data_IF_891114308294
#
_entry.id   IF_891114308294
#
_cell.length_a   1.000
_cell.length_b   1.000
_cell.length_c   1.000
_cell.angle_alpha   90.00
_cell.angle_beta   90.00
_cell.angle_gamma   90.00
#
_symmetry.space_group_name_H-M   'P 1'
#
loop_
_entity.id
_entity.type
_entity.pdbx_description
1 polymer ?
#
# COMPACT_ATOMS: atom_id res chain seq x y z
N UNK A 1 -39.53 21.21 19.01
CA UNK A 1 -38.39 21.14 18.10
C UNK A 1 -39.05 20.21 16.57
N UNK A 2 -38.32 20.74 15.31
CA UNK A 2 -38.98 20.53 14.07
C UNK A 2 -37.94 19.00 13.30
N UNK A 3 -38.76 18.51 12.91
CA UNK A 3 -37.60 17.85 11.91
C UNK A 3 -36.83 17.99 11.47
N UNK A 4 -36.61 19.04 10.83
CA UNK A 4 -35.59 20.00 10.54
C UNK A 4 -34.69 20.50 11.13
N UNK A 5 -34.91 20.79 12.41
CA UNK A 5 -34.07 21.07 13.16
C UNK A 5 -33.24 20.02 13.40
N UNK A 6 -33.36 19.15 13.48
CA UNK A 6 -31.76 17.62 14.18
C UNK A 6 -31.66 17.46 13.00
N UNK A 7 -32.14 17.77 11.30
CA UNK A 7 -31.23 17.37 10.31
C UNK A 7 -30.00 18.49 9.86
N UNK A 8 -30.81 19.32 10.46
CA UNK A 8 -29.23 20.24 10.71
C UNK A 8 -28.23 20.44 11.57
N UNK A 9 -28.63 19.34 12.58
CA UNK A 9 -27.39 18.97 13.23
C UNK A 9 -26.62 17.95 13.51
N UNK A 10 -27.25 17.59 12.16
CA UNK A 10 -26.05 16.50 11.12
C UNK A 10 -25.47 17.49 10.08
N UNK A 11 -24.93 18.37 10.61
CA UNK A 11 -23.83 19.12 10.05
C UNK A 11 -23.05 17.77 10.20
N UNK A 12 -22.41 17.70 9.12
CA UNK A 12 -21.41 16.25 8.70
C UNK A 12 -20.36 16.16 9.99
N UNK A 13 -20.23 15.71 11.10
CA UNK A 13 -19.79 15.26 11.81
C UNK A 13 -18.28 14.90 10.78
N UNK A 14 -17.54 15.87 10.00
CA UNK A 14 -16.54 15.03 9.52
C UNK A 14 -15.97 13.96 11.01
N UNK A 15 -15.95 12.62 10.33
CA UNK A 15 -15.44 11.94 11.22
C UNK A 15 -13.89 11.66 10.55
N UNK A 16 -13.03 12.61 10.85
CA UNK A 16 -11.39 12.53 10.95
C UNK A 16 -11.20 10.81 11.19
N UNK A 17 -10.59 9.77 10.21
CA UNK A 17 -10.17 9.13 10.94
C UNK A 17 -8.63 9.43 11.61
N UNK A 18 -8.56 9.01 12.72
CA UNK A 18 -7.44 9.21 13.74
C UNK A 18 -6.40 8.00 12.94
N UNK A 19 -5.59 8.38 12.18
CA UNK A 19 -4.49 7.71 11.75
C UNK A 19 -3.18 8.24 12.38
N UNK A 20 -2.40 6.70 12.73
CA UNK A 20 -1.39 6.99 12.93
C UNK A 20 -0.17 7.77 12.57
N UNK A 21 -0.18 8.79 13.39
CA UNK A 21 1.55 9.52 12.71
C UNK A 21 2.88 9.09 13.10
N UNK A 22 3.87 9.12 12.52
CA UNK A 22 5.42 9.16 13.09
C UNK A 22 5.89 10.56 12.48
N UNK A 23 7.27 10.64 12.90
CA UNK A 23 8.56 11.24 12.48
C UNK A 23 10.00 10.30 12.51
N UNK A 24 10.29 10.37 11.59
CA UNK A 24 11.67 9.90 10.96
C UNK A 24 12.43 10.77 11.44
N UNK A 25 13.48 9.89 12.40
CA UNK A 25 14.52 10.72 13.64
C UNK A 25 15.66 10.83 12.45
N UNK A 26 15.90 9.72 12.04
CA UNK A 26 17.21 9.24 11.02
C UNK A 26 17.65 10.13 9.76
N UNK A 27 18.19 9.79 9.32
CA UNK A 27 18.17 10.93 8.15
C UNK A 27 17.79 10.02 6.55
N UNK A 28 17.05 10.71 5.93
CA UNK A 28 16.30 9.81 4.93
C UNK A 28 17.10 10.24 3.91
N UNK A 29 17.05 9.11 2.61
CA UNK A 29 17.66 8.73 1.56
C UNK A 29 16.96 8.46 0.48
N UNK A 30 17.07 8.84 -0.96
CA UNK A 30 16.32 8.22 -2.23
C UNK A 30 17.56 8.06 -2.85
N UNK A 31 17.66 6.32 -3.12
CA UNK A 31 18.34 6.26 -4.49
C UNK A 31 17.24 5.63 -5.64
N UNK A 32 18.41 6.73 -6.51
CA UNK A 32 17.61 6.36 -8.17
C UNK A 32 17.53 7.75 -8.51
N UNK A 33 16.48 8.54 -9.46
CA UNK A 33 16.08 9.35 -10.43
C UNK A 33 15.17 10.18 -10.18
N UNK A 34 15.43 11.47 -9.72
CA UNK A 34 14.37 12.61 -9.27
C UNK A 34 13.59 13.01 -10.82
N UNK A 35 13.75 12.44 -12.24
CA UNK A 35 12.80 11.94 -13.01
C UNK A 35 11.48 11.74 -12.62
N UNK A 36 10.40 12.55 -12.51
CA UNK A 36 9.30 11.52 -12.55
C UNK A 36 8.72 11.26 -13.58
N UNK A 37 9.10 11.19 -14.92
CA UNK A 37 9.03 10.32 -16.39
C UNK A 37 9.29 8.88 -16.26
N UNK A 38 10.21 8.83 -15.23
CA UNK A 38 11.60 7.65 -15.43
C UNK A 38 11.04 6.65 -14.41
N UNK A 39 9.40 6.49 -13.92
CA UNK A 39 8.63 5.81 -13.28
C UNK A 39 8.12 4.71 -13.50
N UNK A 40 8.52 3.93 -12.82
CA UNK A 40 7.64 2.19 -13.26
C UNK A 40 6.53 2.15 -12.40
N UNK A 41 5.78 1.32 -13.79
CA UNK A 41 4.40 1.08 -13.00
C UNK A 41 4.19 -0.06 -12.18
N UNK A 42 3.05 0.13 -11.60
CA UNK A 42 2.87 -0.83 -10.30
C UNK A 42 4.14 -0.76 -9.47
N UNK A 43 3.84 0.25 -8.86
CA UNK A 43 4.63 0.53 -7.56
C UNK A 43 3.72 0.16 -6.12
N UNK A 44 4.52 -1.38 -5.21
CA UNK A 44 3.74 -0.89 -4.47
C UNK A 44 3.46 -0.32 -3.39
N UNK A 45 4.08 0.61 -2.73
CA UNK A 45 4.31 1.90 -2.32
C UNK A 45 3.45 2.95 -2.86
N UNK A 46 2.90 2.75 -4.30
CA UNK A 46 2.33 3.67 -5.00
C UNK A 46 2.66 5.04 -5.50
N UNK A 47 1.93 6.13 -5.88
CA UNK A 47 2.73 7.39 -6.51
C UNK A 47 3.37 7.91 -5.97
N UNK A 48 4.83 8.16 -5.34
CA UNK A 48 5.71 8.93 -4.72
C UNK A 48 7.12 8.91 -4.90
N UNK A 49 7.75 9.91 -4.40
CA UNK A 49 9.17 9.30 -3.83
C UNK A 49 9.59 8.64 -3.03
N UNK A 50 10.53 7.18 -3.35
CA UNK A 50 10.63 6.10 -2.21
C UNK A 50 11.41 6.63 -1.84
N UNK A 51 11.89 6.32 -0.44
CA UNK A 51 12.90 7.07 0.93
C UNK A 51 13.25 6.19 2.02
N UNK A 52 14.46 6.00 2.10
CA UNK A 52 14.55 5.19 3.34
C UNK A 52 15.70 5.42 4.28
N UNK A 53 15.64 5.01 5.30
CA UNK A 53 16.98 5.26 6.37
C UNK A 53 18.18 4.16 5.60
N UNK A 54 18.03 3.26 5.10
CA UNK A 54 19.04 2.11 4.68
C UNK A 54 19.11 2.19 3.36
N UNK A 55 20.07 3.19 2.64
CA UNK A 55 20.01 3.26 1.11
C UNK A 55 20.79 1.80 1.26
N UNK A 56 21.68 1.53 1.14
CA UNK A 56 22.68 0.53 1.33
C UNK A 56 22.26 -1.17 0.97
N UNK A 57 20.91 -0.94 1.83
CA UNK A 57 20.06 -2.17 2.52
C UNK A 57 19.52 -2.79 0.93
N UNK A 58 18.68 -1.29 0.80
CA UNK A 58 17.58 -1.31 -0.73
C UNK A 58 18.02 -1.29 -1.60
N UNK A 59 19.34 -1.13 -2.18
CA UNK A 59 20.24 -1.35 -3.36
C UNK A 59 20.48 -3.01 -3.44
N UNK A 60 21.16 -3.69 -1.86
CA UNK A 60 20.94 -5.02 -2.21
C UNK A 60 19.85 -5.54 -2.08
N UNK A 61 18.61 -5.45 -1.43
CA UNK A 61 17.19 -6.13 -1.67
C UNK A 61 17.06 -5.93 -3.07
N UNK A 62 17.16 -4.68 -4.10
CA UNK A 62 16.40 -4.55 -5.41
C UNK A 62 17.78 -4.51 -6.37
N UNK A 63 18.43 -5.08 -6.09
CA UNK A 63 19.61 -5.50 -6.74
C UNK A 63 18.99 -5.95 -8.50
N UNK A 64 19.60 -4.86 -9.03
CA UNK A 64 19.47 -4.76 -10.66
C UNK A 64 18.50 -3.64 -10.80
N UNK A 65 17.66 -3.37 -9.71
CA UNK A 65 16.23 -2.89 -10.02
C UNK A 65 16.11 -1.48 -9.45
N UNK A 66 17.27 -1.32 -8.34
CA UNK A 66 17.25 0.11 -7.67
C UNK A 66 18.88 0.30 -8.01
N UNK A 67 18.90 1.80 -9.02
CA UNK A 67 19.96 1.79 -9.28
C UNK A 67 20.09 3.45 -9.18
N UNK A 68 21.38 4.12 -9.48
CA UNK A 68 20.91 5.94 -9.67
C UNK A 68 21.87 6.41 -8.92
N UNK A 69 21.57 7.93 -8.54
CA UNK A 69 22.39 8.86 -7.78
C UNK A 69 21.56 8.59 -6.48
N UNK A 70 22.19 8.49 -5.05
CA UNK A 70 22.20 8.81 -4.10
C UNK A 70 21.71 10.19 -3.21
N UNK A 71 20.53 10.43 -2.81
CA UNK A 71 20.17 11.99 -2.66
C UNK A 71 19.97 11.56 -0.85
N UNK A 72 20.19 12.75 -0.51
CA UNK A 72 19.89 13.14 1.07
C UNK A 72 18.69 13.96 1.02
N UNK A 73 17.34 13.75 2.06
CA UNK A 73 16.07 14.48 1.79
C UNK A 73 16.38 15.21 3.42
N UNK A 74 15.92 16.15 3.62
CA UNK A 74 15.41 16.95 4.65
C UNK A 74 14.42 17.44 4.51
N UNK A 75 13.91 17.37 5.65
CA UNK A 75 12.72 18.50 5.95
C UNK A 75 12.04 18.75 7.51
N UNK A 76 12.01 20.04 7.67
CA UNK A 76 11.48 20.68 9.54
C UNK A 76 10.53 20.08 10.00
N UNK A 77 9.96 19.42 11.11
CA UNK A 77 8.80 18.92 11.42
C UNK A 77 7.58 17.92 10.15
N UNK A 78 8.60 17.30 9.38
CA UNK A 78 7.58 16.14 8.36
C UNK A 78 6.92 15.30 8.98
N UNK A 79 6.02 14.47 8.66
CA UNK A 79 5.16 13.68 8.85
C UNK A 79 4.53 12.69 8.19
N UNK A 80 4.71 11.44 8.63
CA UNK A 80 4.54 10.39 7.55
C UNK A 80 2.94 9.07 8.74
N UNK A 81 2.08 8.82 7.88
CA UNK A 81 1.16 7.52 8.42
C UNK A 81 2.23 6.42 8.50
N UNK A 82 2.33 5.85 9.72
CA UNK A 82 3.07 5.01 10.47
C UNK A 82 2.04 3.62 10.04
N UNK A 83 2.61 3.00 8.84
CA UNK A 83 1.69 1.93 8.40
C UNK A 83 1.58 0.57 9.18
N UNK A 84 2.83 0.46 9.60
CA UNK A 84 2.90 -0.89 10.74
C UNK A 84 1.89 -0.63 11.85
N UNK A 85 1.07 0.53 12.09
CA UNK A 85 0.46 0.81 13.28
C UNK A 85 -0.66 0.90 13.03
N UNK A 86 -0.97 0.72 11.30
CA UNK A 86 -2.41 0.38 11.05
C UNK A 86 -2.84 -0.37 11.12
N UNK A 87 -4.12 -0.63 12.12
CA UNK A 87 -5.08 -1.79 12.47
C UNK A 87 -6.16 -2.33 11.85
N UNK A 88 -6.54 -3.08 11.93
CA UNK A 88 -8.23 -3.43 11.19
C UNK A 88 -9.19 -2.15 11.51
N UNK A 89 -9.14 -1.77 12.31
CA UNK A 89 -10.32 -0.69 12.84
C UNK A 89 -9.97 0.75 10.99
N UNK A 90 -8.72 1.27 11.49
CA UNK A 90 -8.83 1.95 10.25
C UNK A 90 -8.49 1.92 8.99
N UNK A 91 -8.41 0.12 8.32
CA UNK A 91 -8.51 -0.09 6.99
C UNK A 91 -10.43 0.09 6.95
N UNK A 92 -11.24 -0.58 7.78
CA UNK A 92 -12.94 -0.81 7.81
C UNK A 92 -12.85 0.85 7.43
N UNK A 93 -12.66 1.55 8.26
CA UNK A 93 -12.95 3.04 7.93
C UNK A 93 -12.51 3.61 6.56
N UNK A 94 -11.04 3.51 6.16
CA UNK A 94 -10.64 3.63 5.09
C UNK A 94 -11.59 3.11 3.79
N UNK A 95 -11.90 1.53 3.67
CA UNK A 95 -12.62 0.79 2.89
C UNK A 95 -13.76 1.55 3.05
N UNK A 96 -14.74 1.30 3.81
CA UNK A 96 -16.06 1.96 3.61
C UNK A 96 -15.93 3.53 3.25
N UNK A 97 -14.86 4.64 3.36
CA UNK A 97 -14.63 5.70 2.54
C UNK A 97 -14.23 5.14 1.32
N UNK A 98 -13.54 4.36 0.81
CA UNK A 98 -12.93 4.08 -0.23
C UNK A 98 -14.17 3.50 -1.05
N UNK A 99 -15.50 2.58 -0.53
CA UNK A 99 -16.82 2.25 -1.36
C UNK A 99 -17.88 3.24 -1.58
N UNK A 100 -17.85 4.96 -0.46
CA UNK A 100 -18.89 5.67 -0.76
C UNK A 100 -17.93 6.85 -1.65
N UNK A 101 -16.68 6.88 -2.11
CA UNK A 101 -16.43 7.54 -3.31
C UNK A 101 -15.64 6.56 -4.60
N UNK A 102 -16.40 5.41 -4.45
CA UNK A 102 -16.34 4.55 -5.63
C UNK A 102 -14.71 3.60 -6.22
N UNK A 103 -13.94 4.17 -5.03
CA UNK A 103 -12.37 3.62 -5.02
C UNK A 103 -12.61 2.17 -4.91
N UNK A 104 -13.40 1.18 -4.24
CA UNK A 104 -13.65 -0.12 -3.42
C UNK A 104 -15.12 -0.26 -3.50
N UNK A 105 -15.23 -1.71 -3.96
CA UNK A 105 -15.95 -2.26 -4.35
C UNK A 105 -16.51 -3.58 -3.10
N UNK A 106 -17.50 -3.97 -2.74
CA UNK A 106 -17.95 -5.08 -1.85
C UNK A 106 -18.26 -6.01 -2.38
N UNK A 107 -17.54 -6.98 -2.99
CA UNK A 107 -18.12 -8.52 -3.49
C UNK A 107 -17.61 -9.31 -2.70
N UNK A 108 -18.40 -10.76 -3.96
CA UNK A 108 -17.71 -11.83 -3.30
C UNK A 108 -16.27 -12.43 -4.07
N UNK A 109 -15.65 -13.06 -2.73
CA UNK A 109 -14.65 -13.74 -3.62
C UNK A 109 -14.21 -14.90 -2.51
N UNK A 110 -13.58 -15.62 -3.67
CA UNK A 110 -13.40 -16.79 -3.63
C UNK A 110 -11.61 -16.76 -2.86
N UNK A 111 -11.58 -17.71 -1.62
CA UNK A 111 -10.52 -17.66 -1.34
C UNK A 111 -9.53 -19.19 -1.51
N UNK A 112 -8.59 -19.30 -1.95
CA UNK A 112 -7.64 -20.99 -2.36
C UNK A 112 -6.60 -20.85 -1.58
N UNK A 113 -6.71 -21.55 -0.27
CA UNK A 113 -5.56 -21.38 0.57
C UNK A 113 -5.09 -22.74 0.06
N UNK A 114 -3.76 -23.12 -0.19
CA UNK A 114 -3.01 -23.92 0.07
C UNK A 114 -1.30 -23.84 0.36
N UNK A 115 -0.85 -24.87 0.42
CA UNK A 115 0.09 -24.90 0.99
C UNK A 115 1.36 -25.14 -0.38
N UNK A 116 2.22 -24.31 -0.56
CA UNK A 116 3.40 -24.22 -1.90
C UNK A 116 4.59 -24.65 -1.17
N UNK A 117 4.72 -25.72 -1.48
CA UNK A 117 6.55 -26.57 -1.33
C UNK A 117 7.76 -25.57 -1.58
N UNK A 118 7.67 -24.77 -2.63
CA UNK A 118 8.85 -23.93 -3.15
C UNK A 118 9.35 -23.15 -1.86
N UNK A 119 8.00 -21.96 -1.39
CA UNK A 119 8.24 -21.27 -0.28
C UNK A 119 7.85 -22.07 1.10
N UNK A 120 7.64 -23.55 1.57
CA UNK A 120 7.32 -23.80 2.49
C UNK A 120 6.49 -23.25 3.29
N UNK A 121 5.16 -22.66 2.92
CA UNK A 121 4.28 -21.75 3.17
C UNK A 121 3.29 -22.06 3.30
N UNK A 122 1.96 -21.18 3.81
CA UNK A 122 0.45 -21.71 3.40
C UNK A 122 0.60 -20.07 2.69
N UNK A 123 -0.10 -20.24 1.32
CA UNK A 123 -0.43 -19.23 0.57
C UNK A 123 -1.68 -19.25 0.16
N UNK A 124 -2.56 -18.25 -0.26
CA UNK A 124 -3.60 -18.06 -0.88
C UNK A 124 -3.88 -16.94 -2.00
N UNK A 125 -5.04 -17.43 -2.56
CA UNK A 125 -5.25 -16.88 -4.07
C UNK A 125 -6.58 -16.40 -3.85
N UNK A 126 -7.15 -14.86 -4.13
CA UNK A 126 -8.35 -14.46 -4.34
C UNK A 126 -8.72 -14.25 -5.32
N UNK A 127 -10.16 -14.36 -5.99
CA UNK A 127 -10.57 -14.56 -7.10
C UNK A 127 -11.99 -14.03 -7.10
N UNK A 128 -12.05 -12.77 -8.00
CA UNK A 128 -13.03 -12.47 -7.85
C UNK A 128 -14.63 -12.94 -8.74
N UNK A 129 -14.08 -13.53 -10.08
CA UNK A 129 -14.63 -14.33 -10.98
C UNK A 129 -14.53 -15.87 -11.21
N UNK A 130 -16.43 -16.31 -11.47
CA UNK A 130 -16.49 -17.81 -10.85
C UNK A 130 -15.88 -18.79 -12.52
N UNK A 131 -15.39 -17.67 -13.14
CA UNK A 131 -15.31 -18.55 -14.64
C UNK A 131 -13.63 -18.48 -14.35
N UNK A 132 -13.07 -17.41 -13.68
CA UNK A 132 -11.54 -17.54 -13.74
C UNK A 132 -10.99 -18.35 -12.06
N UNK A 133 -12.53 -18.70 -11.54
CA UNK A 133 -12.32 -19.83 -10.34
C UNK A 133 -12.08 -21.40 -10.89
N UNK A 134 -13.28 -21.51 -11.90
CA UNK A 134 -13.17 -22.77 -12.68
C UNK A 134 -11.77 -23.16 -12.73
N UNK A 135 -11.69 -22.21 -14.11
CA UNK A 135 -10.50 -22.25 -14.79
C UNK A 135 -8.97 -22.76 -13.69
N UNK A 136 -9.00 -21.39 -12.86
CA UNK A 136 -7.62 -22.39 -12.04
C UNK A 136 -8.20 -23.06 -10.67
N UNK A 137 -9.09 -23.86 -10.27
CA UNK A 137 -9.33 -25.49 -10.09
C UNK A 137 -8.87 -26.42 -10.52
N UNK A 138 -9.54 -26.49 -12.39
CA UNK A 138 -9.11 -26.95 -13.26
C UNK A 138 -7.25 -27.13 -13.64
N UNK A 139 -6.90 -26.53 -13.66
CA UNK A 139 -5.01 -26.52 -13.48
C UNK A 139 -4.56 -26.75 -12.16
N UNK A 140 -5.00 -26.78 -10.96
CA UNK A 140 -4.29 -27.09 -9.73
C UNK A 140 -4.95 -28.23 -9.99
N UNK A 141 -5.92 -28.78 -10.23
CA UNK A 141 -6.15 -30.55 -10.08
C UNK A 141 -5.37 -30.84 -10.97
N UNK A 142 -4.78 -30.22 -12.16
CA UNK A 142 -3.99 -31.15 -12.91
C UNK A 142 -2.36 -31.17 -12.72
N UNK A 143 -1.81 -30.10 -11.62
CA UNK A 143 -0.39 -29.68 -11.85
C UNK A 143 -0.38 -30.38 -9.92
N UNK A 144 -1.08 -30.38 -8.92
CA UNK A 144 -1.00 -30.49 -7.61
C UNK A 144 -1.85 -31.27 -7.11
N UNK A 145 -1.39 -33.09 -6.97
CA UNK A 145 -2.90 -33.63 -6.25
C UNK A 145 -2.60 -33.51 -5.31
N UNK A 146 -1.72 -33.19 -4.32
CA UNK A 146 -1.50 -33.42 -3.02
C UNK A 146 -1.94 -32.02 -2.41
N UNK A 147 -1.95 -30.26 -3.57
CA UNK A 147 -2.70 -29.75 -3.00
C UNK A 147 -4.15 -29.31 -3.08
N UNK A 148 -5.07 -30.11 -3.57
CA UNK A 148 -6.46 -30.13 -3.74
C UNK A 148 -6.81 -31.00 -2.35
N UNK A 149 -6.06 -32.20 -2.37
CA UNK A 149 -6.27 -32.53 -0.95
C UNK A 149 -5.58 -31.83 0.78
N UNK A 150 -5.24 -31.06 0.62
CA UNK A 150 -4.98 -30.17 2.10
C UNK A 150 -5.61 -28.52 1.86
N UNK A 151 -5.71 -28.10 0.52
CA UNK A 151 -6.16 -27.10 -0.07
C UNK A 151 -8.11 -26.48 0.74
N UNK A 152 -8.00 -25.23 1.21
CA UNK A 152 -9.29 -25.15 1.30
C UNK A 152 -9.41 -24.17 0.32
N UNK A 153 -11.07 -24.23 -0.29
CA UNK A 153 -11.88 -23.02 -1.22
C UNK A 153 -12.56 -22.56 0.40
N UNK A 154 -12.61 -21.23 0.87
CA UNK A 154 -13.33 -20.23 1.53
C UNK A 154 -14.32 -18.99 0.76
N UNK A 155 -15.23 -18.90 0.43
CA UNK A 155 -16.05 -17.95 -0.04
C UNK A 155 -16.32 -16.85 1.08
N UNK A 156 -15.35 -15.96 1.16
CA UNK A 156 -16.09 -14.33 1.63
C UNK A 156 -16.94 -13.47 0.92
N UNK A 157 -18.03 -13.58 1.58
CA UNK A 157 -19.18 -12.65 0.81
C UNK A 157 -19.08 -11.16 1.06
N UNK A 158 -18.01 -10.85 1.51
CA UNK A 158 -17.62 -9.16 2.54
C UNK A 158 -16.22 -9.09 1.70
N UNK A 159 -15.73 -9.44 0.91
CA UNK A 159 -14.55 -8.76 0.69
C UNK A 159 -14.09 -7.69 -0.04
N UNK A 160 -13.11 -7.14 -0.65
CA UNK A 160 -13.16 -5.39 -0.98
C UNK A 160 -12.57 -5.74 -2.18
N UNK A 161 -12.60 -4.99 -3.50
CA UNK A 161 -12.23 -5.24 -4.58
C UNK A 161 -12.20 -4.17 -5.12
N UNK A 162 -10.73 -3.97 -6.25
CA UNK A 162 -10.43 -2.70 -6.43
C UNK A 162 -11.11 -2.48 -7.74
N UNK A 163 -11.83 -1.10 -8.09
CA UNK A 163 -12.60 -0.49 -8.96
C UNK A 163 -11.25 -0.02 -9.94
N UNK A 164 -11.75 0.53 -11.27
CA UNK A 164 -11.38 0.86 -12.17
C UNK A 164 -11.45 2.47 -12.09
N UNK A 165 -11.77 2.63 -11.33
CA UNK A 165 -11.57 4.33 -10.70
C UNK A 165 -10.09 3.93 -9.94
N UNK A 166 -10.12 3.51 -9.00
CA UNK A 166 -8.93 2.94 -7.93
C UNK A 166 -7.95 3.24 -9.06
N UNK A 167 -7.87 1.83 -9.52
CA UNK A 167 -6.70 1.49 -10.87
C UNK A 167 -6.04 3.02 -11.72
N UNK A 168 -7.05 3.73 -12.07
CA UNK A 168 -6.86 5.29 -12.74
C UNK A 168 -6.16 6.54 -12.20
N UNK A 169 -6.52 5.88 -10.43
CA UNK A 169 -5.90 6.88 -9.63
C UNK A 169 -4.94 6.20 -8.82
N UNK A 170 -4.26 5.71 -8.51
CA UNK A 170 -3.09 4.94 -7.94
C UNK A 170 -2.49 4.40 -9.04
N UNK A 171 -2.43 3.89 -10.20
CA UNK A 171 -1.84 3.19 -11.28
C UNK A 171 -1.35 1.84 -10.75
N UNK A 172 -2.14 0.67 -9.94
CA UNK A 172 -1.40 -0.26 -9.22
C UNK A 172 -3.26 -0.87 -8.70
N UNK A 173 -2.78 -2.33 -8.93
CA UNK A 173 -3.62 -2.82 -8.56
C UNK A 173 -3.91 -3.27 -7.25
N UNK A 174 -2.45 -2.92 -6.15
CA UNK A 174 -2.48 -3.03 -4.34
C UNK A 174 -3.30 -2.63 -4.05
N UNK A 175 -4.28 -3.67 -3.21
CA UNK A 175 -5.83 -2.67 -2.22
C UNK A 175 -4.74 -1.48 -1.16
N UNK A 176 -3.78 -2.20 -0.51
CA UNK A 176 -3.02 -1.11 0.41
C UNK A 176 -3.14 0.45 -0.11
N UNK A 177 -2.73 0.36 -1.25
CA UNK A 177 -2.70 2.43 -1.34
C UNK A 177 -3.85 2.15 -1.41
N UNK A 178 -5.05 2.08 -1.07
CA UNK A 178 -5.95 3.35 -0.35
C UNK A 178 -5.70 3.82 0.37
N UNK A 179 -4.88 3.61 1.39
CA UNK A 179 -4.01 4.46 2.47
C UNK A 179 -3.30 5.69 1.87
N UNK A 180 -2.87 5.53 0.96
CA UNK A 180 -2.14 6.59 0.60
C UNK A 180 -3.22 7.20 -0.22
N UNK A 181 -4.43 6.85 -0.98
CA UNK A 181 -5.21 7.86 -1.56
C UNK A 181 -6.17 8.68 -0.45
N UNK A 182 -6.43 7.75 0.25
CA UNK A 182 -7.07 8.55 1.13
C UNK A 182 -6.48 9.95 1.66
N UNK A 183 -5.16 9.42 2.13
CA UNK A 183 -4.19 10.53 2.70
C UNK A 183 -4.65 11.85 1.39
N UNK A 184 -3.90 11.55 0.33
CA UNK A 184 -4.28 12.73 -0.78
C UNK A 184 -5.04 13.15 -0.96
N UNK A 185 -6.49 12.43 -1.02
CA UNK A 185 -7.68 12.91 -1.71
C UNK A 185 -8.49 13.82 -0.35
N UNK A 186 -8.59 13.37 1.17
CA UNK A 186 -8.78 13.67 2.40
C UNK A 186 -8.05 14.92 2.41
N UNK A 187 -6.33 15.34 2.19
CA UNK A 187 -5.55 16.43 2.32
C UNK A 187 -4.81 16.41 3.48
N UNK A 188 -5.14 15.12 4.34
CA UNK A 188 -4.51 14.76 5.44
C UNK A 188 -3.00 15.33 5.63
N UNK A 189 -2.69 16.21 6.77
CA UNK A 189 -1.06 16.81 7.11
C UNK A 189 -0.11 16.30 7.08
N UNK A 190 -0.05 15.37 6.30
CA UNK A 190 1.31 14.66 6.01
C UNK A 190 1.81 14.48 4.93
N UNK A 191 3.27 14.27 4.99
CA UNK A 191 4.21 14.16 3.76
C UNK A 191 4.28 12.36 2.93
N UNK A 192 3.65 12.23 3.52
CA UNK A 192 3.69 9.97 2.91
C UNK A 192 3.50 9.59 3.83
N UNK A 193 3.65 8.21 3.61
CA UNK A 193 3.55 6.78 4.00
C UNK A 193 4.81 5.89 4.60
N UNK A 194 5.20 5.81 5.85
CA UNK A 194 6.74 5.07 6.44
C UNK A 194 6.14 3.59 6.87
N UNK A 195 7.07 2.72 6.51
CA UNK A 195 7.12 1.45 7.39
C UNK A 195 8.47 1.33 7.72
N UNK A 196 8.44 1.72 9.24
CA UNK A 196 9.47 1.18 10.03
C UNK A 196 10.22 -0.31 10.52
N UNK A 197 10.16 -0.79 9.19
CA UNK A 197 10.33 -2.23 9.65
C UNK A 197 11.94 -2.61 9.82
N UNK A 198 12.22 -3.70 10.91
CA UNK A 198 13.13 -4.72 10.84
C UNK A 198 14.43 -4.89 9.56
N UNK A 199 14.88 -4.65 9.71
CA UNK A 199 16.71 -4.75 8.74
C UNK A 199 16.64 -5.93 9.06
N UNK A 200 16.62 -6.55 7.26
CA UNK A 200 16.61 -7.95 7.25
C UNK A 200 16.90 -7.67 5.58
N UNK A 201 18.36 -7.64 4.85
CA UNK A 201 17.95 -8.18 3.97
C UNK A 201 18.05 -9.49 3.47
N UNK A 202 18.25 -10.21 4.21
CA UNK A 202 17.58 -11.92 3.40
C UNK A 202 16.52 -12.30 3.44
N UNK A 203 15.52 -11.34 4.35
CA UNK A 203 14.14 -11.29 4.32
C UNK A 203 13.22 -9.77 3.51
N UNK A 204 14.02 -9.64 2.68
CA UNK A 204 13.65 -8.22 1.67
C UNK A 204 13.07 -7.25 2.60
N UNK A 205 13.56 -7.21 3.58
CA UNK A 205 13.12 -6.28 4.67
C UNK A 205 14.14 -4.93 5.14
N UNK A 206 13.44 -3.60 5.29
CA UNK A 206 14.41 -2.61 5.70
C UNK A 206 13.18 -1.26 5.63
N UNK A 207 13.36 -0.28 6.44
CA UNK A 207 12.91 0.75 6.61
C UNK A 207 12.88 1.29 5.46
N UNK A 208 11.82 2.05 4.95
CA UNK A 208 11.06 2.68 3.89
C UNK A 208 9.88 3.56 3.57
N UNK A 209 9.27 4.69 2.91
CA UNK A 209 8.77 5.27 2.73
C UNK A 209 8.40 5.70 1.51
N UNK A 210 7.30 6.51 1.44
CA UNK A 210 7.06 7.31 0.26
C UNK A 210 6.61 8.64 0.68
N UNK A 211 7.29 9.80 -0.03
CA UNK A 211 7.11 11.05 0.05
C UNK A 211 5.96 11.24 -1.56
N UNK A 212 4.45 11.85 -1.22
CA UNK A 212 3.39 11.54 -1.92
C UNK A 212 4.06 12.99 -2.90
N UNK A 213 4.06 12.53 -4.16
CA UNK A 213 4.06 13.86 -5.47
C UNK A 213 4.29 15.24 -5.19
N UNK A 214 2.77 15.82 -4.98
CA UNK A 214 2.18 17.38 -4.62
C UNK A 214 3.36 17.03 -2.88
N UNK A 215 3.97 16.77 -2.20
CA UNK A 215 4.81 17.20 -1.06
C UNK A 215 6.35 16.96 -1.51
N UNK A 216 6.63 16.60 -2.54
CA UNK A 216 8.22 16.42 -2.76
C UNK A 216 9.35 18.14 -2.58
N UNK A 217 8.43 18.83 -3.73
CA UNK A 217 8.78 19.89 -3.88
C UNK A 217 8.68 20.85 -2.52
N UNK A 218 8.49 20.28 -1.24
CA UNK A 218 8.47 20.90 -0.10
C UNK A 218 10.04 20.39 0.67
N UNK A 219 10.44 19.26 0.15
CA UNK A 219 11.51 18.86 0.52
C UNK A 219 13.17 19.60 0.24
N UNK A 220 14.51 19.78 1.05
CA UNK A 220 15.47 19.65 0.50
C UNK A 220 15.83 18.84 -0.19
N UNK A 221 16.33 18.15 -1.20
CA UNK A 221 17.24 17.21 -1.75
C UNK A 221 18.08 17.71 -2.18
N UNK A 222 19.28 17.11 -1.97
CA UNK A 222 20.85 16.93 -2.21
C UNK A 222 21.22 15.53 -2.62
N UNK A 223 22.19 15.77 -4.17
CA UNK A 223 22.75 14.46 -4.58
C UNK A 223 24.23 14.20 -3.19
N UNK A 224 24.39 13.38 -2.95
CA UNK A 224 25.70 12.83 -2.04
C UNK A 224 26.49 12.53 -3.44
N UNK A 225 27.49 12.57 -3.07
CA UNK A 225 28.66 12.60 -3.78
C UNK A 225 29.56 11.44 -2.86
N UNK A 226 29.45 10.51 -3.20
CA UNK A 226 30.21 9.48 -2.79
C UNK A 226 31.92 9.70 -3.20
N UNK A 227 32.84 9.77 -2.15
CA UNK A 227 34.49 10.44 -2.54
C UNK A 227 35.18 9.13 -2.72
#
# INVERSE_FOLDING_TARGET
MKVRDILNLIEAVEISIDLPVTQVVEQLYHVGTLDINSRRNNSHEGRGLSISTEPDAWVKINRGLTTGNLYNLSKSGHKFIDMLEINKEHYEQIFKWGIEKGYISQDFVYIINYYDDELDDNVFIEITDSDELSAELEMMDMIYDEAIENGTLEVNDNSYTITDKFKAATGSEHKDLIVSLYCQEENIPVDGLYWDEELSISKYSAPRGVIFDNRVSSWDITKVTII
#
